data_IF_115786725935
#
_entry.id   IF_115786725935
#
_cell.length_a   1.000
_cell.length_b   1.000
_cell.length_c   1.000
_cell.angle_alpha   90.00
_cell.angle_beta   90.00
_cell.angle_gamma   90.00
#
_symmetry.space_group_name_H-M   'P 1'
#
loop_
_entity.id
_entity.type
_entity.pdbx_description
1 polymer ?
#
# COMPACT_ATOMS: atom_id res chain seq x y z
N UNK A 1 -23.32 -9.27 22.03
CA UNK A 1 -23.30 -9.49 20.88
C UNK A 1 -21.39 -9.05 21.07
N UNK A 2 -20.90 -9.73 20.20
CA UNK A 2 -19.16 -9.73 19.89
C UNK A 2 -18.79 -8.05 19.19
N UNK A 3 -18.13 -7.50 20.58
CA UNK A 3 -17.89 -6.32 20.21
C UNK A 3 -17.16 -5.65 18.61
N UNK A 4 -17.93 -4.83 17.91
CA UNK A 4 -17.39 -4.48 16.70
C UNK A 4 -16.94 -3.12 16.76
N UNK A 5 -15.77 -3.00 16.59
CA UNK A 5 -15.61 -1.48 16.55
C UNK A 5 -16.05 -1.13 15.30
N UNK A 6 -15.90 0.54 15.16
CA UNK A 6 -15.97 1.25 13.97
C UNK A 6 -14.82 0.85 13.10
N UNK A 7 -13.56 1.24 13.29
CA UNK A 7 -12.37 0.76 12.98
C UNK A 7 -11.37 -0.07 13.43
N UNK A 8 -10.54 -1.20 12.75
CA UNK A 8 -10.00 -1.78 12.88
C UNK A 8 -8.74 -1.21 12.49
N UNK A 9 -8.23 -0.46 13.07
CA UNK A 9 -6.08 0.15 12.76
C UNK A 9 -5.69 -1.27 12.71
N UNK A 10 -4.79 -1.60 11.39
CA UNK A 10 -4.12 -2.68 11.36
C UNK A 10 -2.17 -1.93 10.90
N UNK A 11 -1.63 -3.01 11.43
CA UNK A 11 0.15 -2.63 11.74
C UNK A 11 0.64 -3.70 11.23
N UNK A 12 0.99 -3.77 9.91
CA UNK A 12 2.16 -4.74 9.23
C UNK A 12 3.49 -4.30 10.33
N UNK A 13 4.47 -5.47 11.10
CA UNK A 13 5.31 -4.92 11.29
C UNK A 13 6.60 -5.68 11.88
N UNK A 14 7.99 -5.58 11.47
CA UNK A 14 8.81 -6.56 11.22
C UNK A 14 10.48 -5.86 11.64
N UNK A 15 11.06 -6.09 12.97
CA UNK A 15 11.75 -5.49 13.56
C UNK A 15 11.86 -4.06 13.97
N UNK A 16 10.41 -3.51 14.52
CA UNK A 16 10.66 -1.85 14.24
C UNK A 16 10.20 -1.63 16.25
N UNK A 17 11.27 -2.52 16.82
CA UNK A 17 10.72 -2.26 17.90
C UNK A 17 11.18 -0.40 18.81
N UNK A 18 11.92 0.20 17.84
CA UNK A 18 12.87 1.21 17.70
C UNK A 18 11.04 2.32 17.32
N UNK A 19 10.90 2.11 16.73
CA UNK A 19 9.94 2.95 15.60
C UNK A 19 8.30 2.82 16.09
N UNK A 20 7.17 1.58 16.51
CA UNK A 20 6.39 1.42 16.88
C UNK A 20 5.99 1.69 17.85
N UNK A 21 6.30 2.42 18.82
CA UNK A 21 6.16 3.52 20.28
C UNK A 21 6.01 4.81 19.55
N UNK A 22 5.70 5.09 18.22
CA UNK A 22 5.00 6.28 17.65
C UNK A 22 3.18 6.04 17.71
N UNK A 23 2.96 4.68 16.61
CA UNK A 23 1.95 4.58 16.22
C UNK A 23 0.99 4.72 17.48
N UNK A 24 2.08 3.58 18.58
CA UNK A 24 0.99 3.15 20.01
C UNK A 24 0.68 4.93 20.34
N UNK A 25 1.41 5.89 20.61
CA UNK A 25 1.85 6.99 21.55
C UNK A 25 0.69 7.91 20.39
N UNK A 26 0.47 7.47 18.71
CA UNK A 26 -1.08 8.38 18.14
C UNK A 26 -2.11 7.98 18.18
N UNK A 27 -2.27 6.53 18.59
CA UNK A 27 -3.61 5.75 18.80
C UNK A 27 -3.66 6.12 20.11
N UNK A 28 -3.07 6.01 21.35
CA UNK A 28 -3.55 6.50 22.51
C UNK A 28 -3.76 8.19 22.50
N UNK A 29 -3.74 9.11 21.65
CA UNK A 29 -3.91 10.38 21.49
C UNK A 29 -4.98 10.57 20.33
N UNK A 30 -5.92 9.29 19.62
CA UNK A 30 -7.49 9.41 19.76
C UNK A 30 -8.55 10.03 20.01
N UNK A 31 -9.23 10.76 19.52
CA UNK A 31 -10.44 11.38 19.80
C UNK A 31 -11.33 10.42 19.80
N UNK A 32 -11.71 9.38 18.85
CA UNK A 32 -12.27 8.63 18.68
C UNK A 32 -11.78 7.23 19.00
N UNK A 33 -12.52 6.67 19.99
CA UNK A 33 -12.09 5.62 20.77
C UNK A 33 -12.90 4.28 20.41
N UNK A 34 -13.92 4.82 19.20
CA UNK A 34 -14.42 3.24 18.80
C UNK A 34 -13.19 2.18 17.72
N UNK A 35 -12.54 1.83 18.50
CA UNK A 35 -11.08 0.83 17.46
C UNK A 35 -10.89 -0.05 18.12
N UNK A 36 -9.67 -1.15 17.06
CA UNK A 36 -9.20 -1.91 17.99
C UNK A 36 -7.50 -1.67 17.12
N UNK A 37 -6.51 -1.91 17.72
CA UNK A 37 -5.70 -2.14 16.78
C UNK A 37 -4.91 -3.71 16.75
N UNK A 38 -4.64 -4.01 15.72
CA UNK A 38 -4.56 -5.14 15.34
C UNK A 38 -2.98 -4.95 14.72
N UNK A 39 -2.13 -5.53 15.28
CA UNK A 39 -0.49 -5.41 15.15
C UNK A 39 -0.04 -7.35 14.72
N UNK A 40 -0.05 -7.28 13.58
CA UNK A 40 0.88 -8.13 12.68
C UNK A 40 2.18 -8.32 12.68
N UNK A 41 2.71 -9.30 13.29
CA UNK A 41 4.22 -9.28 13.90
C UNK A 41 4.85 -10.60 12.33
N UNK A 42 5.67 -10.04 11.32
CA UNK A 42 6.28 -10.71 10.64
C UNK A 42 7.35 -11.49 10.57
N UNK A 43 7.60 -11.62 11.52
CA UNK A 43 8.75 -12.66 12.32
C UNK A 43 9.80 -11.92 13.49
N UNK A 44 9.42 -11.05 13.89
CA UNK A 44 10.62 -9.98 14.32
C UNK A 44 11.34 -10.92 15.48
N UNK A 45 12.38 -10.58 15.31
CA UNK A 45 13.43 -10.92 16.67
C UNK A 45 13.59 -9.75 17.36
N UNK A 46 13.67 -9.03 17.73
CA UNK A 46 14.08 -8.09 18.47
C UNK A 46 12.50 -7.55 19.69
N UNK A 47 12.84 -6.80 20.34
CA UNK A 47 11.38 -6.70 21.44
C UNK A 47 10.72 -5.84 21.28
N UNK A 48 10.15 -6.26 20.10
CA UNK A 48 8.81 -5.69 19.46
C UNK A 48 7.49 -6.60 20.27
N UNK A 49 7.61 -7.84 20.23
CA UNK A 49 6.66 -8.37 21.21
C UNK A 49 6.15 -8.28 22.31
N UNK A 50 7.96 -8.01 23.00
CA UNK A 50 7.63 -7.49 24.79
C UNK A 50 6.97 -6.02 24.80
N UNK A 51 7.14 -4.85 23.17
CA UNK A 51 6.79 -3.64 23.55
C UNK A 51 5.02 -4.12 23.66
N UNK A 52 4.65 -4.75 22.58
CA UNK A 52 2.93 -4.88 22.59
C UNK A 52 2.51 -5.18 23.94
N UNK A 53 3.13 -6.60 24.51
CA UNK A 53 2.81 -7.68 25.31
C UNK A 53 2.40 -6.41 26.78
N UNK A 54 3.21 -5.19 26.84
CA UNK A 54 3.22 -4.60 27.87
C UNK A 54 2.07 -3.31 27.55
N UNK A 55 1.89 -2.96 26.24
CA UNK A 55 0.95 -1.88 25.82
C UNK A 55 -0.28 -2.35 25.94
N UNK A 56 -0.48 -4.08 25.59
CA UNK A 56 -2.02 -4.28 25.89
C UNK A 56 -2.65 -4.29 27.47
N UNK A 57 -1.63 -4.00 28.46
CA UNK A 57 -1.81 -4.04 29.36
C UNK A 57 -2.18 -2.36 29.82
N UNK A 58 -1.90 -1.67 29.34
CA UNK A 58 -1.82 -0.14 29.43
C UNK A 58 -2.70 0.21 28.63
N UNK A 59 -3.24 0.06 27.65
CA UNK A 59 -4.04 1.00 26.56
C UNK A 59 -5.39 0.94 26.85
N UNK A 60 -6.14 1.62 26.54
CA UNK A 60 -7.64 1.90 26.77
C UNK A 60 -8.86 1.33 25.50
N UNK A 61 -8.01 0.58 24.77
CA UNK A 61 -8.63 0.06 23.58
C UNK A 61 -7.84 -1.34 23.15
N UNK A 62 -8.56 -2.38 22.38
CA UNK A 62 -8.16 -3.65 22.34
C UNK A 62 -7.48 -3.66 21.60
N UNK A 63 -6.13 -4.51 22.24
CA UNK A 63 -4.81 -4.83 21.35
C UNK A 63 -4.44 -6.34 20.61
N UNK A 64 -4.95 -6.19 19.81
CA UNK A 64 -4.47 -7.79 18.78
C UNK A 64 -3.26 -7.83 18.80
N UNK A 65 -1.99 -9.30 19.07
CA UNK A 65 -0.94 -9.07 18.53
C UNK A 65 -0.97 -10.71 18.00
N UNK A 66 -0.20 -10.59 16.73
CA UNK A 66 -0.34 -11.85 15.93
C UNK A 66 1.06 -12.26 15.28
N UNK A 67 1.81 -12.89 16.40
CA UNK A 67 3.29 -13.18 15.25
C UNK A 67 3.36 -14.50 14.26
N UNK A 68 3.96 -14.23 13.04
CA UNK A 68 4.04 -15.20 12.22
C UNK A 68 5.47 -15.06 11.53
N UNK A 69 5.81 -16.55 10.97
CA UNK A 69 6.87 -16.35 9.86
C UNK A 69 7.29 -15.55 8.69
N UNK A 70 8.26 -14.50 9.04
CA UNK A 70 7.86 -13.64 8.15
C UNK A 70 8.02 -14.03 6.61
N UNK A 71 7.22 -13.62 5.89
CA UNK A 71 6.40 -13.68 4.57
C UNK A 71 6.10 -12.49 3.97
N UNK A 72 6.76 -11.27 3.90
CA UNK A 72 6.56 -9.58 3.77
C UNK A 72 5.63 -9.34 4.00
N UNK A 73 5.57 -7.78 4.25
CA UNK A 73 3.90 -6.54 4.24
C UNK A 73 2.92 -7.33 3.73
N UNK A 74 2.40 -8.03 2.69
CA UNK A 74 1.77 -8.01 2.08
C UNK A 74 0.66 -9.25 2.78
N UNK A 75 1.40 -10.46 2.93
CA UNK A 75 0.76 -11.68 3.72
C UNK A 75 0.33 -10.78 5.01
N UNK A 76 1.14 -10.28 5.93
CA UNK A 76 1.09 -9.39 6.84
C UNK A 76 -0.71 -8.85 7.00
N UNK A 77 -0.09 -8.02 5.93
CA UNK A 77 -1.34 -7.16 5.73
C UNK A 77 -2.72 -7.99 5.25
N UNK A 78 -2.76 -8.83 4.58
CA UNK A 78 -3.98 -9.77 4.15
C UNK A 78 -4.28 -10.27 5.57
N UNK A 79 -3.45 -10.95 6.26
CA UNK A 79 -3.66 -11.25 7.73
C UNK A 79 -4.10 -10.30 8.81
N UNK A 80 -3.96 -9.08 8.83
CA UNK A 80 -4.21 -8.08 9.35
C UNK A 80 -6.03 -7.49 8.92
N UNK A 81 -6.25 -7.72 7.91
CA UNK A 81 -7.61 -7.51 7.15
C UNK A 81 -8.52 -8.61 7.82
N UNK A 82 -8.07 -9.97 7.62
CA UNK A 82 -8.64 -11.17 8.22
C UNK A 82 -8.76 -11.32 9.75
N UNK A 83 -8.25 -10.93 10.21
CA UNK A 83 -8.35 -10.68 11.69
C UNK A 83 -9.25 -9.31 11.81
N UNK A 84 -9.44 -8.36 11.41
CA UNK A 84 -9.99 -6.81 11.26
C UNK A 84 -11.58 -7.09 11.93
N UNK A 85 -12.01 -6.55 13.24
CA UNK A 85 -13.63 -7.16 13.45
C UNK A 85 -14.30 -5.38 12.89
N UNK A 86 -13.70 -4.87 12.64
CA UNK A 86 -14.13 -3.03 12.42
C UNK A 86 -14.68 -3.00 11.29
N UNK A 87 -15.58 -2.22 11.05
CA UNK A 87 -16.40 -1.62 9.55
C UNK A 87 -15.45 -1.58 8.97
N UNK A 88 -14.39 -0.34 9.16
CA UNK A 88 -13.51 -0.27 8.48
C UNK A 88 -12.29 -0.21 8.94
N UNK A 89 -11.30 -0.60 7.54
CA UNK A 89 -9.70 -0.95 8.18
C UNK A 89 -8.91 0.11 7.65
N UNK A 90 -8.03 0.82 8.92
CA UNK A 90 -6.68 1.95 8.49
C UNK A 90 -5.78 0.98 8.74
N UNK A 91 -5.08 1.26 7.88
CA UNK A 91 -3.37 0.21 7.44
C UNK A 91 -2.26 1.88 8.25
N UNK A 92 -1.96 1.78 9.49
CA UNK A 92 -1.11 2.40 10.15
C UNK A 92 0.23 1.41 9.89
N UNK A 93 1.40 2.15 9.04
CA UNK A 93 2.47 2.11 8.88
C UNK A 93 3.26 1.78 10.57
N UNK A 94 4.36 0.91 10.79
CA UNK A 94 5.23 0.76 11.93
C UNK A 94 5.74 1.80 12.48
N UNK A 95 6.30 2.58 11.50
CA UNK A 95 6.94 4.01 11.36
C UNK A 95 6.25 5.29 11.21
N UNK A 96 5.30 5.35 11.21
CA UNK A 96 4.46 6.68 10.82
C UNK A 96 3.19 6.85 12.04
N UNK A 97 2.38 7.96 12.47
CA UNK A 97 1.29 8.19 13.08
C UNK A 97 -0.16 8.49 12.70
N UNK A 98 -0.79 8.64 13.35
CA UNK A 98 -1.81 9.50 13.11
C UNK A 98 -2.05 10.69 13.21
N UNK A 99 -2.21 11.68 12.69
CA UNK A 99 -3.32 12.62 12.82
C UNK A 99 -4.17 12.81 14.28
N UNK A 100 -4.05 13.82 15.38
CA UNK A 100 -4.95 13.59 16.52
C UNK A 100 -6.26 13.39 16.26
N UNK A 101 -7.00 14.03 14.85
CA UNK A 101 -8.39 13.54 15.22
C UNK A 101 -8.53 12.69 14.10
N UNK A 102 -7.52 11.64 13.67
CA UNK A 102 -7.52 11.26 11.89
C UNK A 102 -9.22 10.07 12.12
N UNK A 103 -8.79 9.37 13.02
CA UNK A 103 -10.06 8.69 13.10
C UNK A 103 -11.44 9.35 13.29
N UNK A 104 -11.46 9.87 14.26
CA UNK A 104 -13.01 11.08 13.93
C UNK A 104 -13.29 11.70 12.63
N UNK A 105 -12.12 12.01 11.88
CA UNK A 105 -12.15 13.09 10.61
C UNK A 105 -13.12 12.03 9.91
N UNK A 106 -12.37 10.89 9.71
CA UNK A 106 -12.33 9.72 8.58
C UNK A 106 -13.96 9.60 8.76
N UNK A 107 -14.52 8.94 10.12
CA UNK A 107 -15.85 8.48 10.53
C UNK A 107 -17.27 10.03 10.26
N UNK A 108 -16.24 10.92 10.63
CA UNK A 108 -17.58 12.10 9.86
C UNK A 108 -17.45 12.10 8.32
N UNK A 109 -16.61 12.07 7.73
CA UNK A 109 -16.36 12.32 6.20
C UNK A 109 -17.32 11.00 5.50
N UNK A 110 -17.05 10.16 6.53
CA UNK A 110 -17.80 8.78 5.74
C UNK A 110 -19.53 8.68 6.01
N UNK A 111 -19.75 9.71 7.00
CA UNK A 111 -20.97 9.67 7.87
C UNK A 111 -21.85 10.91 7.12
N UNK A 112 -21.15 11.59 6.33
CA UNK A 112 -21.51 12.64 5.21
C UNK A 112 -21.92 12.04 3.95
N UNK A 113 -21.59 11.26 3.95
CA UNK A 113 -21.80 10.27 2.80
C UNK A 113 -23.75 9.94 2.84
N UNK A 114 -24.90 10.48 2.04
CA UNK A 114 -25.90 9.62 1.95
C UNK A 114 -25.75 8.15 2.16
N UNK A 115 -26.74 7.88 2.94
CA UNK A 115 -26.77 6.28 3.29
C UNK A 115 -27.08 5.43 2.21
N UNK A 116 -28.17 6.20 1.00
CA UNK A 116 -28.47 5.40 -0.13
C UNK A 116 -27.30 5.28 -0.72
N UNK A 117 -26.15 6.05 -0.79
CA UNK A 117 -25.32 6.27 -2.09
C UNK A 117 -23.56 4.91 -1.47
N UNK A 118 -23.97 4.97 -0.17
CA UNK A 118 -22.44 4.23 0.56
C UNK A 118 -22.41 3.22 -0.02
N UNK A 119 -23.06 2.44 -0.64
CA UNK A 119 -22.81 1.05 -1.42
C UNK A 119 -22.01 1.17 -2.44
N UNK A 120 -21.62 2.49 -2.83
CA UNK A 120 -20.92 2.22 -4.06
C UNK A 120 -19.78 3.26 -3.60
N UNK A 121 -19.18 2.96 -2.04
CA UNK A 121 -17.84 4.07 -1.61
C UNK A 121 -17.63 2.51 -1.28
N UNK A 122 -15.89 2.76 -1.45
CA UNK A 122 -14.86 1.75 -0.54
C UNK A 122 -14.24 2.33 1.04
N UNK A 123 -13.99 3.28 0.58
CA UNK A 123 -13.07 4.30 1.23
C UNK A 123 -13.21 5.61 1.07
N UNK A 124 -12.66 6.13 2.20
CA UNK A 124 -12.39 7.61 2.56
C UNK A 124 -10.70 7.98 2.92
N UNK A 125 -10.55 8.94 2.29
CA UNK A 125 -8.77 8.73 1.97
C UNK A 125 -8.37 10.20 1.92
N UNK A 126 -7.45 10.99 2.83
CA UNK A 126 -7.14 12.41 2.70
C UNK A 126 -5.59 12.16 2.42
N UNK A 127 -5.13 13.34 2.70
CA UNK A 127 -3.45 13.66 2.74
C UNK A 127 -2.52 12.69 3.96
N UNK A 128 -1.20 12.97 3.57
CA UNK A 128 -0.08 12.48 4.33
C UNK A 128 0.34 13.94 4.34
N UNK A 129 1.02 14.29 5.50
CA UNK A 129 1.92 15.19 6.06
C UNK A 129 2.66 14.73 6.31
N UNK A 130 4.33 15.86 6.51
CA UNK A 130 5.83 15.40 7.23
C UNK A 130 5.80 15.95 8.94
N UNK A 131 6.09 15.91 9.49
CA UNK A 131 6.55 15.86 10.71
C UNK A 131 6.49 17.70 10.87
N UNK A 132 7.09 18.47 9.99
CA UNK A 132 7.03 19.97 9.57
C UNK A 132 5.52 20.44 9.03
N UNK A 133 4.51 19.62 8.72
CA UNK A 133 3.50 19.89 7.99
C UNK A 133 3.43 20.29 6.75
N UNK A 134 4.36 19.95 6.23
CA UNK A 134 4.38 19.86 4.60
C UNK A 134 3.58 18.88 3.84
N UNK A 135 2.03 19.01 3.34
CA UNK A 135 1.88 17.56 2.60
C UNK A 135 3.25 16.84 1.44
N UNK A 136 2.39 15.83 1.55
CA UNK A 136 3.04 14.90 0.76
C UNK A 136 2.53 14.27 -0.27
N UNK A 137 3.67 15.12 -1.86
CA UNK A 137 2.26 15.11 -2.61
C UNK A 137 1.53 16.44 -3.30
N UNK A 138 0.62 15.85 -3.93
CA UNK A 138 -0.70 16.77 -4.28
C UNK A 138 -1.53 16.82 -3.55
N UNK A 139 -2.09 18.32 -3.27
CA UNK A 139 -3.65 18.00 -3.02
C UNK A 139 -4.97 17.68 -4.21
N UNK A 140 -5.96 17.10 -3.52
CA UNK A 140 -7.20 16.49 -3.98
C UNK A 140 -7.42 17.67 -4.90
N UNK A 141 -8.40 18.13 -5.89
CA UNK A 141 -8.65 19.21 -6.73
C UNK A 141 -10.15 19.91 -6.40
N UNK A 142 -10.73 19.37 -4.96
CA UNK A 142 -11.77 20.25 -4.47
C UNK A 142 -11.79 19.71 -2.85
N UNK A 143 -12.19 20.55 -1.82
CA UNK A 143 -11.75 19.94 -0.43
C UNK A 143 -12.43 18.51 -0.21
N UNK A 144 -13.50 17.59 -1.19
CA UNK A 144 -14.31 16.72 -0.90
C UNK A 144 -14.55 16.31 -2.41
N UNK A 145 -13.94 15.35 -2.87
CA UNK A 145 -14.06 14.89 -4.26
C UNK A 145 -14.01 13.35 -4.03
N UNK A 146 -15.65 12.62 -4.68
CA UNK A 146 -16.04 11.50 -4.97
C UNK A 146 -15.22 10.75 -6.30
N UNK A 147 -14.63 9.99 -6.49
CA UNK A 147 -13.98 9.29 -7.94
C UNK A 147 -13.24 8.31 -7.12
N UNK A 148 -13.39 7.51 -8.28
CA UNK A 148 -12.32 6.25 -8.28
C UNK A 148 -10.69 6.59 -8.19
N UNK A 149 -10.13 5.58 -7.34
CA UNK A 149 -8.58 5.95 -7.71
C UNK A 149 -8.00 5.71 -8.55
N UNK A 150 -8.72 5.56 -10.22
CA UNK A 150 -7.98 5.13 -10.83
C UNK A 150 -8.24 6.99 -11.99
N UNK A 151 -9.41 7.28 -11.24
CA UNK A 151 -9.65 8.85 -12.23
C UNK A 151 -8.94 9.89 -11.31
N UNK A 152 -8.51 10.06 -9.92
CA UNK A 152 -7.24 10.95 -9.17
C UNK A 152 -6.31 10.49 -9.96
N UNK A 153 -5.82 9.53 -9.96
CA UNK A 153 -4.42 8.81 -10.59
C UNK A 153 -4.16 9.42 -12.27
N UNK A 154 -5.32 8.98 -13.24
CA UNK A 154 -4.53 9.23 -14.50
C UNK A 154 -5.40 10.57 -15.31
N UNK A 155 -6.85 10.72 -14.60
CA UNK A 155 -7.82 11.82 -14.87
C UNK A 155 -6.75 13.27 -14.14
N UNK A 156 -6.82 13.40 -12.97
CA UNK A 156 -7.07 14.44 -12.29
C UNK A 156 -5.09 14.45 -12.24
N UNK A 157 -4.63 13.63 -12.14
CA UNK A 157 -2.74 12.95 -12.20
C UNK A 157 -2.54 13.62 -10.35
N UNK A 158 -3.39 13.35 -10.01
CA UNK A 158 -2.39 13.33 -8.10
C UNK A 158 -1.73 12.58 -7.86
N UNK A 159 -0.44 13.43 -7.19
CA UNK A 159 0.91 12.05 -6.73
C UNK A 159 0.62 12.38 -5.31
N UNK A 160 1.66 11.50 -4.99
CA UNK A 160 2.06 11.26 -3.85
C UNK A 160 1.51 10.50 -2.90
N UNK A 161 1.91 10.15 -1.23
CA UNK A 161 1.37 9.26 -0.25
C UNK A 161 -0.22 9.85 0.08
N UNK A 162 -1.28 8.95 0.15
CA UNK A 162 -1.86 9.67 0.50
C UNK A 162 -2.84 8.22 1.36
N UNK A 163 -3.70 8.61 2.51
CA UNK A 163 -3.77 7.56 3.64
C UNK A 163 -5.27 7.87 4.09
N UNK A 164 -5.77 6.97 4.59
CA UNK A 164 -7.14 7.06 5.08
C UNK A 164 -8.42 5.24 5.50
N UNK A 165 -9.27 5.07 5.13
CA UNK A 165 -9.80 4.24 5.79
C UNK A 165 -10.37 3.55 4.85
N UNK A 166 -10.88 2.00 4.44
CA UNK A 166 -11.38 1.09 3.79
C UNK A 166 -12.25 0.37 4.07
N UNK A 167 -13.16 0.09 3.74
CA UNK A 167 -14.22 -1.09 4.16
C UNK A 167 -13.62 -2.06 4.34
N UNK A 168 -14.05 -2.94 5.27
CA UNK A 168 -13.46 -4.37 5.14
C UNK A 168 -13.86 -5.44 4.93
N UNK A 169 -15.33 -5.33 4.64
CA UNK A 169 -15.85 -6.72 3.16
C UNK A 169 -15.52 -6.04 2.14
N UNK A 170 -14.99 -5.05 1.35
CA UNK A 170 -14.32 -4.92 0.47
C UNK A 170 -12.93 -4.98 0.10
N UNK A 171 -12.32 -4.93 1.41
CA UNK A 171 -10.63 -5.44 1.15
C UNK A 171 -10.56 -6.91 1.49
N UNK A 172 -11.53 -7.70 2.17
CA UNK A 172 -11.80 -9.26 2.16
C UNK A 172 -11.49 -9.61 0.86
N UNK A 173 -12.60 -9.34 0.00
CA UNK A 173 -12.45 -9.78 -1.25
C UNK A 173 -11.35 -9.16 -2.93
N UNK A 174 -10.76 -8.15 -2.10
CA UNK A 174 -9.56 -7.54 -2.88
C UNK A 174 -7.82 -8.17 -2.58
N UNK A 175 -7.62 -9.03 -1.61
CA UNK A 175 -6.54 -9.36 -0.99
C UNK A 175 -5.26 -9.01 -2.02
N UNK A 176 -3.95 -8.48 -1.32
CA UNK A 176 -2.76 -8.75 -1.95
C UNK A 176 -2.55 -9.49 -2.60
N UNK A 177 -1.93 -9.84 -3.62
CA UNK A 177 -1.53 -11.34 -4.39
C UNK A 177 -0.20 -12.08 -3.73
N UNK A 178 -0.53 -13.02 -2.72
CA UNK A 178 0.69 -13.57 -2.05
C UNK A 178 1.77 -14.60 -2.51
N UNK A 179 1.09 -15.08 -3.72
CA UNK A 179 1.82 -16.25 -4.98
C UNK A 179 3.06 -15.21 -5.83
N UNK A 180 3.25 -13.87 -5.98
CA UNK A 180 3.94 -12.54 -6.29
C UNK A 180 5.19 -12.77 -5.20
N UNK A 181 6.87 -13.14 -5.65
CA UNK A 181 7.54 -12.82 -4.58
C UNK A 181 7.73 -11.35 -4.12
N UNK A 182 8.73 -11.27 -3.31
CA UNK A 182 9.08 -10.08 -2.74
C UNK A 182 7.75 -8.70 -2.35
N UNK A 183 8.11 -7.61 -2.51
CA UNK A 183 7.19 -6.52 -2.48
C UNK A 183 6.57 -6.75 -3.68
N UNK A 184 5.26 -6.40 -3.21
CA UNK A 184 4.05 -5.92 -4.66
C UNK A 184 3.13 -4.68 -4.02
N UNK A 185 3.51 -3.88 -5.04
CA UNK A 185 2.80 -2.25 -4.47
C UNK A 185 1.41 -2.57 -4.12
N UNK A 186 0.85 -1.39 -3.23
CA UNK A 186 -0.48 -1.20 -2.73
C UNK A 186 -1.43 -1.32 -3.76
N UNK A 187 -0.98 -0.02 -4.69
CA UNK A 187 -1.72 0.57 -5.82
C UNK A 187 -2.61 -0.28 -6.34
N UNK A 188 -1.97 -1.85 -6.30
CA UNK A 188 -2.65 -2.71 -7.33
C UNK A 188 -3.80 -3.13 -6.54
N UNK A 189 -4.14 -2.79 -4.87
CA UNK A 189 -5.24 -3.49 -4.21
C UNK A 189 -5.84 -2.55 -5.02
N UNK A 190 -5.77 -1.66 -4.54
CA UNK A 190 -6.62 -0.43 -4.73
C UNK A 190 -7.19 0.08 -6.22
N UNK A 191 -6.17 -0.09 -7.33
CA UNK A 191 -6.87 -0.45 -8.35
C UNK A 191 -7.44 -1.49 -9.03
N UNK A 192 -7.78 -2.32 -8.12
CA UNK A 192 -8.56 -3.50 -8.36
C UNK A 192 -10.02 -3.13 -7.76
N UNK A 193 -10.31 -2.63 -6.95
CA UNK A 193 -11.53 -2.21 -5.85
C UNK A 193 -12.06 -1.08 -6.87
N UNK A 194 -10.85 0.44 -7.54
CA UNK A 194 -11.40 1.01 -8.66
C UNK A 194 -12.66 0.42 -9.61
N UNK A 195 -12.12 -0.61 -10.40
CA UNK A 195 -12.30 -1.38 -11.02
C UNK A 195 -13.45 -2.07 -11.07
N UNK A 196 -13.39 -2.54 -9.76
CA UNK A 196 -14.43 -2.93 -9.69
C UNK A 196 -15.96 -2.21 -9.37
N UNK A 197 -15.81 -0.97 -9.89
CA UNK A 197 -16.77 0.00 -9.59
C UNK A 197 -16.85 0.80 -8.72
N UNK A 198 -16.27 0.66 -7.21
CA UNK A 198 -15.97 1.50 -6.11
C UNK A 198 -15.34 2.94 -6.26
N UNK A 199 -16.48 3.78 -5.92
CA UNK A 199 -16.05 5.38 -5.30
C UNK A 199 -14.83 5.18 -4.22
N UNK A 200 -14.21 6.24 -4.20
CA UNK A 200 -13.64 6.48 -2.67
C UNK A 200 -13.80 8.03 -2.54
N UNK A 201 -14.46 8.85 -1.65
CA UNK A 201 -14.64 9.81 -0.98
C UNK A 201 -13.04 10.58 -0.64
N UNK A 202 -12.29 11.14 -1.54
CA UNK A 202 -11.59 12.09 -0.96
C UNK A 202 -11.29 13.39 -0.69
N UNK A 203 -10.60 13.83 0.59
CA UNK A 203 -10.68 14.78 1.19
C UNK A 203 -9.05 15.60 1.84
N UNK A 204 -9.28 17.15 1.51
CA UNK A 204 -8.07 17.57 1.87
C UNK A 204 -7.60 18.13 3.39
N UNK A 205 -7.81 16.85 4.19
CA UNK A 205 -7.68 16.51 5.38
C UNK A 205 -6.26 15.82 5.41
N UNK A 206 -5.59 16.14 6.54
CA UNK A 206 -4.27 15.10 6.65
C UNK A 206 -4.14 14.33 7.99
N UNK A 207 -4.76 12.74 7.79
CA UNK A 207 -4.82 12.06 8.29
C UNK A 207 -3.47 11.35 8.71
N UNK A 208 -2.35 11.41 8.00
CA UNK A 208 -1.32 10.48 8.62
C UNK A 208 0.24 11.65 8.40
N UNK A 209 0.82 11.45 9.55
CA UNK A 209 2.25 12.44 9.79
C UNK A 209 2.97 11.04 9.20
N UNK A 210 3.60 11.26 7.95
CA UNK A 210 4.86 10.15 7.17
C UNK A 210 6.12 10.76 8.06
N UNK A 211 6.58 9.97 8.45
CA UNK A 211 8.20 9.70 8.79
C UNK A 211 9.30 9.22 7.87
N UNK A 212 9.82 9.57 7.26
CA UNK A 212 11.01 9.41 6.33
C UNK A 212 12.25 8.61 6.92
N UNK A 213 11.86 6.95 7.13
CA UNK A 213 12.93 6.17 7.49
C UNK A 213 14.03 5.69 6.98
N UNK A 214 15.23 5.84 7.28
CA UNK A 214 16.47 5.48 6.54
C UNK A 214 16.04 3.95 6.77
N UNK A 215 15.78 3.43 4.90
CA UNK A 215 16.04 1.75 4.74
C UNK A 215 14.50 1.28 5.26
N UNK A 216 13.50 2.41 5.04
CA UNK A 216 12.08 2.38 4.33
C UNK A 216 11.99 1.59 3.10
N UNK A 217 10.84 0.13 2.69
CA UNK A 217 10.92 -0.59 1.30
C UNK A 217 10.93 0.64 0.82
N UNK A 218 10.21 1.95 0.48
CA UNK A 218 10.07 2.96 -0.20
C UNK A 218 11.08 3.37 -0.92
N UNK A 219 12.48 3.99 0.04
CA UNK A 219 13.75 3.95 -0.41
C UNK A 219 14.99 2.96 -0.67
N UNK A 220 13.90 1.89 -0.18
CA UNK A 220 15.12 0.69 -1.11
C UNK A 220 14.63 -0.05 -2.31
N UNK A 221 12.66 0.93 -2.54
CA UNK A 221 12.47 0.06 -3.71
C UNK A 221 13.04 -0.02 -5.14
N UNK A 222 14.03 0.80 -4.91
CA UNK A 222 15.23 0.02 -6.07
C UNK A 222 14.94 -0.87 -6.02
N UNK A 223 15.40 -1.14 -7.90
CA UNK A 223 15.38 -2.38 -8.27
C UNK A 223 16.46 -3.42 -7.70
N UNK A 224 15.76 -4.24 -6.50
CA UNK A 224 16.62 -5.35 -6.14
C UNK A 224 15.79 -6.33 -6.89
N UNK A 225 16.22 -7.71 -6.83
CA UNK A 225 15.91 -8.80 -7.71
C UNK A 225 14.82 -8.94 -7.38
N UNK A 226 14.64 -9.20 -5.72
CA UNK A 226 13.63 -9.27 -4.87
C UNK A 226 12.04 -8.76 -5.26
N UNK A 227 12.28 -7.63 -5.75
CA UNK A 227 11.47 -6.38 -5.88
C UNK A 227 10.72 -6.94 -7.44
N UNK A 228 11.29 -6.96 -8.03
CA UNK A 228 10.66 -7.42 -10.00
C UNK A 228 9.70 -7.58 -10.20
N UNK A 229 9.39 -8.45 -9.58
CA UNK A 229 8.40 -9.95 -10.06
C UNK A 229 6.89 -8.69 -9.58
N UNK A 230 7.40 -7.95 -8.46
CA UNK A 230 5.82 -6.93 -8.07
C UNK A 230 6.12 -5.47 -9.06
N UNK A 231 6.99 -5.15 -8.88
CA UNK A 231 7.40 -4.03 -10.11
C UNK A 231 6.70 -4.22 -11.75
N UNK A 232 7.14 -5.74 -12.01
CA UNK A 232 6.48 -6.17 -13.22
C UNK A 232 5.08 -5.96 -13.66
N UNK A 233 4.75 -6.76 -12.66
CA UNK A 233 2.99 -6.32 -12.12
C UNK A 233 2.12 -5.69 -12.11
N UNK A 234 2.62 -4.31 -11.87
CA UNK A 234 2.29 -2.97 -11.29
C UNK A 234 2.29 -2.58 -12.95
N UNK A 235 3.77 -2.60 -14.01
CA UNK A 235 3.90 -2.12 -15.20
C UNK A 235 2.59 -2.79 -15.82
N UNK A 236 2.66 -4.00 -15.84
CA UNK A 236 1.38 -4.96 -16.38
C UNK A 236 0.10 -4.28 -16.19
N UNK A 237 0.03 -4.09 -14.67
CA UNK A 237 -1.42 -3.79 -14.37
C UNK A 237 -1.67 -2.45 -15.51
N UNK A 238 -0.95 -1.57 -15.38
CA UNK A 238 -1.35 -0.50 -15.91
C UNK A 238 -1.34 -0.20 -17.70
N UNK A 239 -0.72 -0.99 -18.70
CA UNK A 239 -1.14 -0.93 -20.05
C UNK A 239 -1.84 -2.37 -20.22
N UNK A 240 -2.29 -2.57 -19.75
CA UNK A 240 -3.58 -3.96 -19.76
C UNK A 240 -4.55 -3.57 -19.29
N UNK A 241 -4.85 -3.59 -18.05
CA UNK A 241 -6.14 -2.94 -16.97
C UNK A 241 -6.71 -1.48 -16.92
N UNK A 242 -5.59 -0.77 -16.86
CA UNK A 242 -6.01 0.65 -17.05
C UNK A 242 -5.74 1.01 -18.61
N UNK A 243 -6.14 0.44 -19.67
CA UNK A 243 -6.13 0.94 -21.18
C UNK A 243 -7.39 2.21 -21.32
N UNK A 244 -8.34 2.04 -20.58
CA UNK A 244 -9.29 3.30 -20.83
C UNK A 244 -9.48 4.40 -20.44
N UNK A 245 -8.18 4.83 -19.71
CA UNK A 245 -7.91 5.72 -19.01
C UNK A 245 -6.31 6.20 -19.72
N UNK A 246 -5.91 5.67 -21.03
CA UNK A 246 -4.96 6.31 -21.76
C UNK A 246 -4.93 7.29 -22.33
N UNK A 247 -6.24 7.72 -22.32
CA UNK A 247 -6.33 8.94 -23.15
C UNK A 247 -5.93 10.12 -22.27
N UNK A 248 -6.24 9.74 -21.84
CA UNK A 248 -5.96 11.02 -20.45
C UNK A 248 -4.25 11.35 -20.04
N UNK A 249 -3.28 10.59 -19.91
CA UNK A 249 -1.92 10.40 -19.74
C UNK A 249 -1.62 9.65 -20.39
N UNK A 250 -1.33 9.74 -21.60
CA UNK A 250 -0.87 8.33 -22.44
C UNK A 250 1.11 7.86 -22.34
N UNK A 251 1.87 9.23 -21.91
CA UNK A 251 3.02 9.19 -21.42
C UNK A 251 2.97 8.35 -20.44
N UNK A 252 2.17 8.50 -19.02
CA UNK A 252 2.48 7.28 -18.14
C UNK A 252 2.01 5.79 -18.66
N UNK A 253 1.72 5.77 -19.91
CA UNK A 253 1.45 4.06 -19.81
C UNK A 253 2.35 3.55 -21.04
N UNK A 254 3.26 4.54 -21.49
CA UNK A 254 4.28 4.32 -22.32
C UNK A 254 5.71 3.96 -21.38
N UNK A 255 5.47 5.05 -20.16
CA UNK A 255 6.55 4.75 -19.05
C UNK A 255 6.20 3.41 -18.51
N UNK A 256 5.11 3.12 -18.25
CA UNK A 256 4.61 1.94 -17.72
C UNK A 256 5.24 0.61 -18.42
N UNK A 257 5.18 1.00 -19.68
CA UNK A 257 4.85 -0.41 -21.58
C UNK A 257 6.61 -0.86 -21.09
N UNK A 258 7.28 1.06 -21.20
CA UNK A 258 9.31 0.60 -20.93
C UNK A 258 9.79 -0.15 -19.59
N UNK A 259 9.13 0.34 -18.73
CA UNK A 259 9.20 -0.54 -17.05
C UNK A 259 8.72 -1.73 -17.60
N UNK A 260 7.56 -2.28 -17.48
CA UNK A 260 7.41 -3.73 -18.23
C UNK A 260 8.72 -4.66 -19.06
N UNK A 261 9.07 -4.09 -19.68
CA UNK A 261 9.88 -4.54 -20.96
C UNK A 261 11.23 -4.51 -19.91
N UNK A 262 11.97 -3.50 -19.74
CA UNK A 262 13.05 -3.32 -18.44
C UNK A 262 12.43 -4.31 -17.39
N UNK A 263 11.70 -4.80 -16.93
CA UNK A 263 11.70 -5.54 -15.34
C UNK A 263 11.30 -6.98 -16.27
N UNK A 264 10.73 -7.42 -17.29
CA UNK A 264 10.66 -8.48 -18.12
C UNK A 264 12.19 -9.25 -18.56
N UNK A 265 13.12 -7.91 -19.06
CA UNK A 265 14.36 -8.60 -19.30
C UNK A 265 15.17 -9.16 -18.13
N UNK A 266 14.77 -8.16 -17.04
CA UNK A 266 15.50 -8.14 -16.13
C UNK A 266 15.80 -9.38 -15.12
N UNK A 267 13.95 -9.71 -14.96
CA UNK A 267 13.44 -10.89 -14.14
C UNK A 267 14.67 -12.46 -15.39
N UNK A 268 14.37 -12.54 -16.93
CA UNK A 268 14.63 -13.37 -17.48
C UNK A 268 15.96 -13.59 -16.96
N UNK A 269 17.30 -12.31 -17.02
CA UNK A 269 18.51 -12.24 -16.78
C UNK A 269 18.97 -13.33 -15.76
N UNK A 270 18.05 -12.79 -14.94
CA UNK A 270 18.25 -13.21 -13.06
C UNK A 270 17.58 -14.78 -13.21
N UNK A 271 17.32 -15.42 -13.83
CA UNK A 271 16.96 -16.80 -14.10
C UNK A 271 15.64 -17.11 -12.99
N UNK A 272 15.29 -15.93 -12.66
CA UNK A 272 13.52 -16.03 -11.65
C UNK A 272 12.49 -16.40 -12.39
N UNK A 273 11.93 -17.24 -12.03
CA UNK A 273 10.37 -17.41 -12.53
C UNK A 273 9.46 -16.51 -12.34
N UNK A 274 8.79 -16.72 -13.73
CA UNK A 274 7.85 -15.17 -14.12
C UNK A 274 6.41 -16.11 -13.63
N UNK A 275 6.01 -15.07 -12.68
CA UNK A 275 4.40 -15.76 -12.06
C UNK A 275 3.32 -15.29 -13.63
N UNK A 276 2.47 -16.10 -13.80
CA UNK A 276 1.60 -15.68 -14.64
C UNK A 276 0.79 -14.67 -14.49
N UNK A 277 1.03 -14.26 -13.45
CA UNK A 277 -0.24 -13.01 -13.37
C UNK A 277 0.71 -11.82 -14.30
N UNK A 278 1.98 -12.24 -14.20
CA UNK A 278 2.91 -10.90 -15.35
C UNK A 278 2.92 -11.25 -16.65
N UNK A 279 2.05 -11.83 -17.35
CA UNK A 279 2.06 -12.30 -18.42
C UNK A 279 1.18 -10.86 -19.13
N UNK A 280 1.78 -10.77 -20.39
CA UNK A 280 0.50 -9.61 -21.26
C UNK A 280 -0.47 -10.53 -22.10
N UNK A 281 -1.47 -9.96 -22.23
CA UNK A 281 -2.34 -10.25 -22.70
C UNK A 281 -3.24 -9.09 -23.87
N UNK A 282 -3.58 -8.79 -24.67
CA UNK A 282 -4.31 -8.08 -25.59
C UNK A 282 -3.39 -6.91 -26.52
N UNK A 283 -3.65 -7.10 -27.85
CA UNK A 283 -3.20 -6.64 -28.58
C UNK A 283 -3.01 -4.95 -28.31
N UNK A 284 -3.32 -4.24 -27.56
CA UNK A 284 -3.03 -2.77 -27.37
C UNK A 284 -2.03 -2.78 -26.55
N UNK A 285 -2.01 -3.54 -25.47
CA UNK A 285 -1.13 -3.81 -24.77
C UNK A 285 0.26 -4.13 -25.33
N UNK A 286 0.18 -5.38 -26.03
CA UNK A 286 1.30 -5.26 -26.94
C UNK A 286 2.05 -4.37 -27.79
N UNK A 287 1.01 -3.86 -28.42
CA UNK A 287 1.41 -2.58 -29.14
C UNK A 287 2.16 -1.20 -28.25
N UNK A 288 1.31 -1.08 -27.10
CA UNK A 288 1.99 -0.34 -26.63
C UNK A 288 3.53 -1.04 -25.70
N UNK A 289 4.01 -1.92 -25.75
CA UNK A 289 5.31 -2.49 -25.11
C UNK A 289 6.31 -2.78 -26.14
N UNK A 290 5.94 -3.15 -27.36
CA UNK A 290 6.44 -3.32 -28.70
C UNK A 290 6.97 -1.66 -28.54
N UNK A 291 5.99 -0.60 -28.78
CA UNK A 291 6.29 0.93 -29.64
C UNK A 291 7.24 1.62 -28.59
N UNK A 292 7.65 0.91 -26.81
CA UNK A 292 8.33 1.70 -25.81
C UNK A 292 9.74 0.41 -25.78
N UNK A 293 9.98 -0.78 -26.45
CA UNK A 293 10.53 -1.62 -25.84
C UNK A 293 12.42 -0.79 -26.16
N UNK A 294 12.38 -0.12 -27.09
CA UNK A 294 13.93 0.53 -26.72
C UNK A 294 14.40 1.19 -25.69
N UNK A 295 13.38 2.06 -25.44
CA UNK A 295 13.63 2.65 -24.06
C UNK A 295 13.81 1.47 -22.86
N UNK A 296 12.97 0.77 -22.89
CA UNK A 296 12.92 -0.39 -21.69
C UNK A 296 14.33 -1.09 -21.97
N UNK A 297 14.52 -1.57 -22.93
CA UNK A 297 16.14 -2.10 -23.53
C UNK A 297 16.87 -1.08 -23.17
N UNK A 298 17.20 0.09 -23.10
CA UNK A 298 18.31 1.16 -23.19
C UNK A 298 18.08 1.54 -21.03
N UNK A 299 17.00 1.77 -20.82
CA UNK A 299 16.88 1.60 -19.37
C UNK A 299 17.77 0.54 -18.46
N UNK A 300 17.24 -0.88 -19.19
CA UNK A 300 17.81 -2.49 -19.15
C UNK A 300 19.14 -1.97 -18.75
N UNK A 301 20.31 -1.93 -19.75
CA UNK A 301 21.69 -1.48 -20.35
C UNK A 301 21.85 -0.78 -19.59
N UNK A 302 21.61 -0.15 -19.23
CA UNK A 302 22.49 1.43 -17.68
C UNK A 302 22.03 0.77 -16.48
N UNK A 303 20.90 0.26 -16.16
CA UNK A 303 20.86 -0.77 -14.40
C UNK A 303 22.22 -1.46 -14.75
N UNK A 304 22.46 -2.48 -15.73
CA UNK A 304 23.95 -3.57 -15.46
C UNK A 304 25.30 -1.92 -15.65
N UNK A 305 25.37 -1.11 -16.23
CA UNK A 305 26.30 -0.13 -16.35
C UNK A 305 26.59 0.47 -14.89
N UNK A 306 25.53 0.55 -14.30
CA UNK A 306 25.57 1.11 -12.59
C UNK A 306 25.75 -0.25 -11.83
N UNK A 307 26.59 -1.56 -12.10
CA UNK A 307 26.27 -2.60 -11.40
C UNK A 307 25.39 -3.35 -10.96
N UNK A 308 24.58 -3.38 -12.14
CA UNK A 308 23.95 -4.40 -12.09
C UNK A 308 22.62 -4.07 -10.51
N UNK A 309 21.52 -5.01 -10.67
CA UNK A 309 20.55 -5.00 -9.74
C UNK A 309 21.03 -5.61 -8.64
N UNK A 310 20.96 -5.38 -6.97
CA UNK A 310 21.83 -5.74 -5.75
C UNK A 310 21.40 -6.71 -5.89
N UNK A 311 21.63 -8.03 -5.56
CA UNK A 311 21.14 -9.31 -4.97
C UNK A 311 20.41 -8.71 -4.04
N UNK A 312 19.24 -9.29 -3.37
CA UNK A 312 19.16 -9.59 -2.10
C UNK A 312 19.72 -10.57 -1.52
N UNK A 313 20.41 -10.23 -0.73
CA UNK A 313 21.30 -11.43 -0.14
C UNK A 313 20.49 -12.62 0.77
N UNK A 314 20.58 -14.06 0.55
CA UNK A 314 19.57 -14.93 1.41
C UNK A 314 20.30 -14.74 2.81
N UNK A 315 19.59 -14.00 3.58
CA UNK A 315 20.16 -13.93 5.17
C UNK A 315 19.66 -15.12 5.66
N UNK A 316 21.22 -15.39 5.53
CA UNK A 316 21.75 -16.66 5.67
C UNK A 316 21.04 -17.04 7.38
N UNK A 317 20.40 -18.34 7.21
CA UNK A 317 19.82 -18.55 8.44
C UNK A 317 20.81 -19.41 8.83
N UNK A 318 21.81 -18.88 9.49
CA UNK A 318 23.10 -19.45 10.67
C UNK A 318 22.31 -19.76 12.06
N UNK A 319 21.96 -21.05 11.85
CA UNK A 319 21.43 -21.87 12.70
C UNK A 319 22.97 -21.73 13.67
N UNK A 320 22.80 -20.98 14.92
CA UNK A 320 23.37 -21.21 15.86
C UNK A 320 22.80 -20.97 17.84
#
# INVERSE_FOLDING_TARGET
>A
MAFRPFFSVITPTYNRAHTLGRAFVSLCDQTFQDFEWVVIDDGSNDATGDLVARWQAQARFPIQYHWQVNQHKKVAFNRGVARASGHFVVVLDSDDTLAPNALFDMAAVWNDIPEADRHRFAAVTGLCARPDGRIVGDAFPDDVFDASVLDITFREGVRGEKFGCTRTDILRRFPYPEDIPGYVPESLVWRAIARAGYLTRFVNQVFRVYYPTQGSLTSQSALTTGNLPGLCLLARDTVVNCLPWFRYRPLEFFKAAARYSRFRLALWRSGLSVPAAVHLHGAAAWCLVVLALPVGVTLHLLDQQRGGMPSESPKENRHV
#
